data_IF_248983152001
#
_entry.id   IF_248983152001
#
_cell.length_a   1.000
_cell.length_b   1.000
_cell.length_c   1.000
_cell.angle_alpha   90.00
_cell.angle_beta   90.00
_cell.angle_gamma   90.00
#
_symmetry.space_group_name_H-M   'P 1'
#
loop_
_entity.id
_entity.type
_entity.pdbx_description
1 polymer ?
#
# COMPACT_ATOMS: atom_id res chain seq x y z
N UNK A 1 16.34 -1.65 25.63
CA UNK A 1 17.19 -1.92 24.24
C UNK A 1 17.08 -3.10 23.35
N UNK A 2 16.82 -2.62 22.14
CA UNK A 2 16.94 -1.60 21.40
C UNK A 2 15.85 -2.35 20.42
N UNK A 3 14.47 -1.72 19.56
CA UNK A 3 14.65 -1.36 18.72
C UNK A 3 13.81 -0.22 18.42
N UNK A 4 13.83 1.48 18.41
CA UNK A 4 13.29 2.71 17.68
C UNK A 4 13.78 2.60 17.24
N UNK A 5 13.42 2.30 16.17
CA UNK A 5 13.42 2.27 14.28
C UNK A 5 12.28 1.77 13.53
N UNK A 6 12.11 2.06 12.93
CA UNK A 6 11.21 3.37 12.08
C UNK A 6 10.16 3.98 12.25
N UNK A 7 9.52 5.09 11.57
CA UNK A 7 8.36 5.58 11.79
C UNK A 7 7.53 5.29 10.58
N UNK A 8 7.26 4.13 10.98
CA UNK A 8 6.49 3.26 9.60
C UNK A 8 5.01 3.53 10.52
N UNK A 9 3.66 4.00 10.06
CA UNK A 9 2.49 3.99 10.43
C UNK A 9 1.90 2.59 10.30
N UNK A 10 1.40 1.97 11.61
CA UNK A 10 0.48 0.78 11.81
C UNK A 10 0.10 0.11 10.65
N UNK A 11 0.51 -0.84 10.51
CA UNK A 11 -0.29 -1.54 9.08
C UNK A 11 -1.35 -2.84 9.62
N UNK A 12 -2.19 -3.25 9.43
CA UNK A 12 -3.02 -4.56 9.59
C UNK A 12 -2.42 -5.52 8.70
N UNK A 13 -3.00 -5.35 7.60
CA UNK A 13 -2.06 -6.05 6.51
C UNK A 13 -0.72 -5.19 5.46
N UNK A 14 -0.66 -6.15 5.03
CA UNK A 14 0.62 -5.88 4.35
C UNK A 14 0.71 -6.64 2.53
N UNK A 15 1.01 -5.99 1.59
CA UNK A 15 0.35 -6.43 0.03
C UNK A 15 1.84 -6.73 -0.66
N UNK A 16 2.36 -7.42 -0.94
CA UNK A 16 3.75 -7.36 -1.91
C UNK A 16 3.03 -7.37 -3.34
N UNK A 17 3.07 -6.52 -4.08
CA UNK A 17 2.87 -6.14 -5.68
C UNK A 17 4.12 -6.06 -6.10
N UNK A 18 5.27 -6.40 -5.85
CA UNK A 18 6.41 -6.48 -6.63
C UNK A 18 6.24 -7.54 -8.20
N UNK A 19 6.21 -6.73 -9.09
CA UNK A 19 6.72 -7.27 -10.71
C UNK A 19 5.05 -7.75 -11.16
N UNK A 20 4.11 -7.08 -10.28
CA UNK A 20 3.03 -7.01 -10.83
C UNK A 20 2.19 -5.79 -11.65
N UNK A 21 1.54 -6.07 -12.91
CA UNK A 21 1.20 -5.26 -13.55
C UNK A 21 -0.57 -4.44 -13.71
N UNK A 22 -1.06 -4.11 -13.50
CA UNK A 22 -2.63 -3.64 -13.37
C UNK A 22 -2.92 -4.60 -14.88
N UNK A 23 -4.21 -5.44 -14.61
CA UNK A 23 -5.28 -4.91 -13.32
C UNK A 23 -5.02 -6.01 -12.09
N UNK A 24 -4.33 -6.88 -12.09
CA UNK A 24 -4.27 -7.81 -10.73
C UNK A 24 -3.96 -7.11 -9.65
N UNK A 25 -3.01 -5.70 -9.30
CA UNK A 25 -2.61 -5.29 -8.02
C UNK A 25 -4.60 -5.16 -7.21
N UNK A 26 -5.47 -4.36 -8.41
CA UNK A 26 -7.01 -3.71 -8.29
C UNK A 26 -7.95 -4.92 -7.64
N UNK A 27 -7.63 -5.75 -8.41
CA UNK A 27 -8.17 -7.19 -7.72
C UNK A 27 -7.52 -7.99 -6.48
N UNK A 28 -6.48 -7.82 -6.17
CA UNK A 28 -5.49 -8.18 -4.56
C UNK A 28 -5.96 -7.45 -3.69
N UNK A 29 -5.98 -6.08 -3.79
CA UNK A 29 -6.79 -4.58 -2.92
C UNK A 29 -8.13 -5.16 -2.75
N UNK A 30 -9.25 -4.84 -3.97
CA UNK A 30 -10.13 -5.33 -3.79
C UNK A 30 -10.87 -6.67 -2.67
N UNK A 31 -9.95 -7.45 -2.95
CA UNK A 31 -10.02 -8.64 -1.94
C UNK A 31 -9.86 -8.71 -0.27
N UNK A 32 -8.62 -7.74 -0.75
CA UNK A 32 -8.10 -7.74 1.00
C UNK A 32 -8.77 -6.42 1.86
N UNK A 33 -9.30 -5.24 1.08
CA UNK A 33 -10.16 -4.70 1.68
C UNK A 33 -11.65 -5.10 1.90
N UNK A 34 -12.26 -6.32 1.24
CA UNK A 34 -13.25 -6.81 1.38
C UNK A 34 -13.51 -7.55 3.18
N UNK A 35 -12.23 -8.07 3.24
CA UNK A 35 -11.68 -8.82 4.25
C UNK A 35 -11.25 -7.82 5.49
N UNK A 36 -11.09 -6.66 5.28
CA UNK A 36 -10.45 -5.22 6.38
C UNK A 36 -11.28 -4.48 6.21
N UNK A 37 -11.37 -3.94 7.49
CA UNK A 37 -12.37 -2.88 7.97
C UNK A 37 -12.27 -1.28 7.02
N UNK A 38 -13.23 -0.60 6.80
CA UNK A 38 -12.68 0.83 7.03
C UNK A 38 -11.85 1.47 8.25
N UNK A 39 -10.43 2.45 7.46
CA UNK A 39 -9.57 2.79 8.94
C UNK A 39 -8.83 1.49 9.12
N UNK A 40 -8.26 1.12 8.41
CA UNK A 40 -7.63 -0.59 8.75
C UNK A 40 -6.07 0.33 7.84
N UNK A 41 -4.63 0.12 7.91
CA UNK A 41 -3.92 0.58 6.81
C UNK A 41 -3.28 -0.66 6.43
N UNK A 42 -3.04 -0.63 5.17
CA UNK A 42 -2.86 -1.68 4.21
C UNK A 42 -1.28 -1.41 4.01
N UNK A 43 -0.66 -1.75 3.81
CA UNK A 43 1.07 -1.38 3.68
C UNK A 43 1.29 -2.53 2.20
N UNK A 44 1.56 -1.59 0.81
CA UNK A 44 2.06 -2.04 0.04
C UNK A 44 3.44 -2.04 -0.54
N UNK A 45 4.08 -3.32 -1.18
CA UNK A 45 5.23 -3.21 -1.29
C UNK A 45 5.34 -3.46 -2.79
N UNK A 46 6.15 -2.68 -3.61
CA UNK A 46 6.39 -2.31 -4.63
C UNK A 46 7.73 -2.52 -5.03
N UNK A 47 8.25 -2.86 -6.38
CA UNK A 47 9.72 -2.60 -6.93
C UNK A 47 9.91 -1.69 -8.03
N UNK A 48 8.53 -1.21 -8.71
CA UNK A 48 8.20 -0.90 -9.83
C UNK A 48 7.91 0.85 -10.27
N UNK A 49 8.64 1.64 -11.02
CA UNK A 49 8.41 3.29 -10.56
C UNK A 49 6.76 3.26 -11.35
N UNK A 50 6.22 2.73 -11.81
CA UNK A 50 4.85 2.63 -12.21
C UNK A 50 3.58 3.21 -11.05
N UNK A 51 4.09 2.01 -10.25
CA UNK A 51 3.26 2.33 -8.53
C UNK A 51 3.05 3.54 -8.15
N UNK A 52 4.22 3.86 -8.07
CA UNK A 52 4.01 5.31 -7.62
C UNK A 52 3.04 6.26 -8.58
N UNK A 53 2.76 5.88 -9.59
CA UNK A 53 1.56 6.75 -10.40
C UNK A 53 0.05 5.78 -10.18
N UNK A 54 0.39 4.71 -10.23
CA UNK A 54 -1.05 3.71 -10.16
C UNK A 54 -1.46 3.62 -8.38
N UNK A 55 -0.91 3.89 -7.63
CA UNK A 55 -1.27 4.09 -6.57
C UNK A 55 -2.51 4.77 -6.06
N UNK A 56 -2.02 6.12 -5.93
CA UNK A 56 -2.48 7.24 -5.72
C UNK A 56 -3.62 7.46 -6.99
N UNK A 57 -3.90 6.87 -8.48
CA UNK A 57 -4.72 6.31 -8.79
C UNK A 57 -5.83 5.64 -8.17
N UNK A 58 -5.50 4.25 -7.56
CA UNK A 58 -6.13 3.58 -7.38
C UNK A 58 -6.83 3.91 -5.26
N UNK A 59 -6.08 4.79 -4.91
CA UNK A 59 -6.64 5.30 -3.74
C UNK A 59 -7.93 6.55 -3.76
N UNK A 60 -7.43 7.18 -4.82
CA UNK A 60 -9.05 7.95 -5.38
C UNK A 60 -9.76 7.16 -5.51
N UNK A 61 -9.58 6.19 -7.09
CA UNK A 61 -10.51 5.48 -7.28
C UNK A 61 -12.17 4.63 -6.25
N UNK A 62 -11.06 4.07 -5.54
CA UNK A 62 -11.62 3.50 -4.27
C UNK A 62 -12.49 4.28 -3.47
N UNK A 63 -11.76 5.25 -3.26
CA UNK A 63 -11.78 6.07 -1.99
C UNK A 63 -11.22 5.81 -1.11
N UNK A 64 -9.86 5.16 -0.95
CA UNK A 64 -8.94 5.18 -0.01
C UNK A 64 -7.93 6.51 0.50
N UNK A 65 -7.15 6.42 1.46
CA UNK A 65 -6.48 7.52 1.59
C UNK A 65 -5.01 7.10 1.60
N UNK A 66 -3.96 7.34 0.94
CA UNK A 66 -2.89 7.73 0.87
C UNK A 66 -1.57 8.03 2.31
N UNK A 67 -2.22 7.72 3.50
CA UNK A 67 -1.21 7.87 4.59
C UNK A 67 0.34 8.36 4.11
N UNK A 68 1.06 7.72 3.56
CA UNK A 68 2.42 7.85 3.54
C UNK A 68 3.28 6.65 2.53
N UNK A 69 3.99 7.08 1.47
CA UNK A 69 4.75 6.69 0.56
C UNK A 69 6.08 6.71 0.72
N UNK A 70 7.07 5.69 0.48
CA UNK A 70 8.20 5.57 0.61
C UNK A 70 8.79 5.26 -0.12
N UNK A 71 10.18 5.69 -0.70
CA UNK A 71 11.02 5.26 -1.70
C UNK A 71 12.11 4.84 -0.98
N UNK A 72 12.83 3.81 -1.04
CA UNK A 72 13.92 3.14 -0.26
C UNK A 72 14.85 2.33 -1.65
N UNK A 73 15.89 2.88 -2.54
CA UNK A 73 16.75 2.30 -2.89
C UNK A 73 15.99 1.48 -4.12
N UNK A 74 15.66 0.58 -4.23
CA UNK A 74 15.07 -0.20 -5.31
C UNK A 74 13.39 -0.82 -5.00
N UNK A 75 12.95 -0.42 -3.95
CA UNK A 75 11.64 -0.47 -3.60
C UNK A 75 10.55 0.67 -3.12
N UNK A 76 9.18 0.32 -3.43
CA UNK A 76 8.35 1.52 -2.93
C UNK A 76 7.32 1.05 -2.00
N UNK A 77 7.19 1.48 -0.52
CA UNK A 77 6.35 0.87 0.20
C UNK A 77 5.53 2.14 0.30
N UNK A 78 3.98 1.62 0.04
CA UNK A 78 2.83 2.44 0.39
C UNK A 78 1.87 1.81 1.38
N UNK A 79 1.29 3.26 1.87
CA UNK A 79 0.49 2.75 3.29
C UNK A 79 -0.66 3.69 3.32
N UNK A 80 -1.58 2.54 2.87
CA UNK A 80 -2.99 2.87 2.40
C UNK A 80 -3.96 2.89 2.94
N UNK A 81 -5.20 4.01 3.83
CA UNK A 81 -5.65 3.77 4.84
C UNK A 81 -7.23 3.48 4.19
N UNK A 82 -7.57 2.28 4.18
CA UNK A 82 -9.38 2.09 3.92
C UNK A 82 -10.08 3.10 4.29
N UNK A 83 -10.69 3.61 3.35
CA UNK A 83 -12.12 4.44 3.56
C UNK A 83 -13.09 3.96 3.70
#
# INVERSE_FOLDING_TARGET
MVDTADSLPDFQAELDTTGLYCPEPIMLMHNKVRDMQTGEVLKVVATDPATTRDVPKFCSFLGHELLAQQASDERYLYFIRLG
#
